data_IF_003581477442
#
_entry.id   IF_003581477442
#
_cell.length_a   1.000
_cell.length_b   1.000
_cell.length_c   1.000
_cell.angle_alpha   90.00
_cell.angle_beta   90.00
_cell.angle_gamma   90.00
#
_symmetry.space_group_name_H-M   'P 1'
#
loop_
_entity.id
_entity.type
_entity.pdbx_description
1 polymer ?
#
# COMPACT_ATOMS: atom_id res chain seq x y z
N UNK A 1 -4.07 -2.13 16.90
CA UNK A 1 -3.43 -1.59 15.76
C UNK A 1 -3.91 -1.81 14.31
N UNK A 2 -5.03 -2.94 14.11
CA UNK A 2 -5.59 -2.65 12.60
C UNK A 2 -6.22 -1.56 12.67
N UNK A 3 -7.24 -0.90 13.38
CA UNK A 3 -8.06 0.07 13.43
C UNK A 3 -8.07 1.55 13.39
N UNK A 4 -6.77 1.71 13.03
CA UNK A 4 -5.80 2.73 12.81
C UNK A 4 -5.79 3.02 11.13
N UNK A 5 -5.83 2.25 10.82
CA UNK A 5 -5.59 1.88 8.81
C UNK A 5 -7.23 2.29 8.00
N UNK A 6 -8.05 1.79 9.06
CA UNK A 6 -9.41 2.07 7.97
C UNK A 6 -10.05 2.82 8.57
N UNK A 7 -10.31 4.11 9.07
CA UNK A 7 -10.45 5.15 9.24
C UNK A 7 -11.16 5.29 7.71
N UNK A 8 -12.50 4.80 7.57
CA UNK A 8 -13.58 5.40 6.85
C UNK A 8 -12.97 6.98 6.11
N UNK A 9 -12.13 6.93 4.96
CA UNK A 9 -11.55 7.91 3.94
C UNK A 9 -12.94 8.65 3.62
N UNK A 10 -12.94 10.03 4.51
CA UNK A 10 -13.81 11.41 4.33
C UNK A 10 -13.30 12.32 3.24
N UNK A 11 -13.70 11.94 2.12
CA UNK A 11 -12.98 13.55 0.92
C UNK A 11 -12.92 14.82 1.72
N UNK A 12 -11.91 15.38 2.04
CA UNK A 12 -11.50 16.44 2.74
C UNK A 12 -12.28 18.44 2.31
N UNK A 13 -13.57 18.24 1.64
CA UNK A 13 -13.89 18.89 0.96
C UNK A 13 -15.84 19.02 1.00
N UNK A 14 -16.35 17.90 1.44
CA UNK A 14 -17.47 17.06 0.97
C UNK A 14 -18.06 16.24 2.45
N UNK A 15 -17.51 15.68 3.05
CA UNK A 15 -17.76 15.15 4.19
C UNK A 15 -18.72 13.80 3.12
N UNK A 16 -19.15 13.54 2.13
CA UNK A 16 -19.62 12.62 1.98
C UNK A 16 -18.59 11.03 1.73
N UNK A 17 -19.24 10.03 2.29
CA UNK A 17 -18.66 9.09 2.14
C UNK A 17 -18.77 8.48 0.64
N UNK A 18 -17.37 7.93 -0.17
CA UNK A 18 -18.03 7.54 -1.54
C UNK A 18 -16.79 6.45 -1.48
N UNK A 19 -17.47 5.43 -2.06
CA UNK A 19 -17.09 4.03 -2.17
C UNK A 19 -15.80 3.45 -3.15
N UNK A 20 -15.84 5.20 -3.78
CA UNK A 20 -14.52 5.35 -5.42
C UNK A 20 -13.88 6.78 -5.19
N UNK A 21 -12.57 7.15 -4.37
CA UNK A 21 -13.02 8.12 -4.77
C UNK A 21 -11.44 8.91 -5.31
N UNK A 22 -11.47 10.13 -5.93
CA UNK A 22 -10.28 10.54 -6.97
C UNK A 22 -9.15 10.83 -6.02
N UNK A 23 -7.81 10.85 -6.67
CA UNK A 23 -6.92 11.40 -6.01
C UNK A 23 -6.74 12.65 -6.84
N UNK A 24 -5.96 13.85 -6.32
CA UNK A 24 -5.30 15.38 -7.30
C UNK A 24 -4.53 14.41 -8.07
N UNK A 25 -4.36 15.04 -9.15
CA UNK A 25 -3.32 14.49 -9.92
C UNK A 25 -1.82 15.15 -9.98
N UNK A 26 -1.86 16.19 -9.39
CA UNK A 26 -0.56 17.21 -8.82
C UNK A 26 -0.01 16.86 -7.48
N UNK A 27 -0.55 16.32 -6.55
CA UNK A 27 0.13 16.06 -5.43
C UNK A 27 -0.21 15.23 -4.71
N UNK A 28 -0.93 14.01 -4.97
CA UNK A 28 -1.32 12.83 -5.21
C UNK A 28 -1.79 11.76 -3.92
N UNK A 29 -2.40 13.35 -2.38
CA UNK A 29 -2.35 13.24 -1.20
C UNK A 29 -4.02 13.42 -1.04
N UNK A 30 -4.06 14.53 -1.77
CA UNK A 30 -5.70 15.19 -1.22
C UNK A 30 -6.84 13.67 -2.43
N UNK A 31 -8.09 13.89 -1.48
CA UNK A 31 -9.26 12.57 -1.91
C UNK A 31 -9.84 13.52 -2.09
N UNK A 32 -10.81 13.19 -3.66
CA UNK A 32 -12.35 13.83 -3.80
C UNK A 32 -13.53 12.60 -4.16
N UNK A 33 -14.67 13.04 -4.09
CA UNK A 33 -15.70 12.23 -4.57
C UNK A 33 -15.84 12.40 -5.97
N UNK A 34 -15.89 13.89 -6.64
CA UNK A 34 -15.65 14.13 -8.19
C UNK A 34 -14.70 15.27 -8.14
N UNK A 35 -14.72 15.73 -9.93
CA UNK A 35 -14.04 16.93 -9.86
C UNK A 35 -14.86 18.28 -9.63
N UNK A 36 -16.05 18.25 -9.49
CA UNK A 36 -15.86 19.26 -8.80
C UNK A 36 -15.67 19.65 -7.22
N UNK A 37 -15.50 18.67 -6.30
CA UNK A 37 -14.97 18.52 -5.01
C UNK A 37 -13.65 18.99 -4.76
N UNK A 38 -12.38 18.23 -6.20
CA UNK A 38 -11.17 18.54 -6.23
C UNK A 38 -11.23 20.25 -6.77
N UNK A 39 -12.01 21.08 -8.11
CA UNK A 39 -11.82 22.30 -8.33
C UNK A 39 -12.15 23.37 -7.16
N UNK A 40 -13.20 22.73 -6.15
CA UNK A 40 -13.47 24.07 -5.31
C UNK A 40 -12.35 24.02 -4.06
N UNK A 41 -11.58 22.65 -3.76
CA UNK A 41 -10.23 22.69 -3.02
C UNK A 41 -9.39 23.04 -3.62
N UNK A 42 -8.86 22.97 -4.94
CA UNK A 42 -8.03 23.87 -5.64
C UNK A 42 -7.60 25.25 -5.28
N UNK A 43 -9.02 26.18 -5.31
CA UNK A 43 -8.88 27.22 -4.98
C UNK A 43 -8.31 27.89 -4.05
N UNK A 44 -8.26 27.11 -2.87
CA UNK A 44 -8.00 27.80 -1.86
C UNK A 44 -6.35 26.89 -1.22
N UNK A 45 -6.12 25.86 -1.81
CA UNK A 45 -4.71 24.69 -1.70
C UNK A 45 -3.83 24.92 -2.76
N UNK A 46 -3.99 25.57 -3.38
CA UNK A 46 -2.98 25.35 -4.76
C UNK A 46 -1.43 25.39 -5.16
N UNK A 47 -1.27 26.42 -3.63
CA UNK A 47 0.07 26.62 -3.46
C UNK A 47 0.51 25.36 -2.39
N UNK A 48 0.03 24.54 -1.28
CA UNK A 48 0.05 23.61 -0.50
C UNK A 48 0.25 22.52 -1.73
N UNK A 49 -0.58 22.34 -2.66
CA UNK A 49 -0.80 21.14 -3.35
C UNK A 49 0.59 20.99 -4.12
N UNK A 50 0.90 22.27 -4.94
CA UNK A 50 2.02 22.49 -5.55
C UNK A 50 3.44 21.94 -4.83
N UNK A 51 3.18 22.36 -3.73
CA UNK A 51 4.69 22.38 -2.57
C UNK A 51 4.60 20.60 -2.19
N UNK A 52 3.67 20.02 -1.87
CA UNK A 52 3.01 18.42 -1.69
C UNK A 52 3.55 18.07 -3.09
N UNK A 53 3.27 18.59 -4.14
CA UNK A 53 3.70 17.33 -5.19
C UNK A 53 5.07 17.53 -5.52
N UNK A 54 5.84 18.36 -5.30
CA UNK A 54 6.73 18.73 -5.32
C UNK A 54 8.17 17.81 -3.90
N UNK A 55 7.63 17.78 -3.20
CA UNK A 55 7.57 17.13 -1.79
C UNK A 55 8.03 15.58 -2.39
N UNK A 56 6.75 14.90 -2.79
CA UNK A 56 6.08 13.84 -3.57
C UNK A 56 6.89 13.67 -4.86
N UNK A 57 7.54 13.91 -5.31
CA UNK A 57 8.38 14.22 -6.48
C UNK A 57 9.92 13.74 -6.40
N UNK A 58 10.42 14.82 -5.04
CA UNK A 58 11.63 14.61 -4.26
C UNK A 58 11.99 12.77 -3.22
N UNK A 59 10.86 12.55 -2.56
CA UNK A 59 10.82 11.25 -2.08
C UNK A 59 10.29 10.64 -2.90
N UNK A 60 10.11 10.34 -4.44
CA UNK A 60 10.13 9.32 -5.08
C UNK A 60 11.52 9.27 -5.71
N UNK A 61 12.10 10.68 -6.02
CA UNK A 61 13.63 10.36 -6.36
C UNK A 61 14.68 10.17 -5.78
N UNK A 62 14.22 10.30 -4.44
CA UNK A 62 14.84 9.76 -3.27
C UNK A 62 15.26 8.04 -2.93
N UNK A 63 13.74 7.53 -3.18
CA UNK A 63 13.12 6.37 -3.09
C UNK A 63 14.17 5.54 -4.50
N UNK A 64 14.14 5.76 -5.80
CA UNK A 64 14.85 5.50 -6.97
C UNK A 64 15.88 5.51 -6.64
N UNK A 65 16.98 6.53 -5.93
CA UNK A 65 17.98 6.33 -5.81
C UNK A 65 18.63 5.42 -4.80
N UNK A 66 18.17 5.36 -3.59
CA UNK A 66 18.40 4.15 -2.54
C UNK A 66 18.25 3.15 -2.75
N UNK A 67 16.81 2.49 -4.00
CA UNK A 67 16.61 1.37 -4.14
C UNK A 67 18.11 0.32 -5.49
N UNK A 68 18.98 1.97 -6.43
CA UNK A 68 19.84 1.52 -7.27
C UNK A 68 20.82 0.91 -6.76
N UNK A 69 21.16 2.52 -5.45
CA UNK A 69 22.32 2.26 -4.45
C UNK A 69 22.28 0.92 -3.36
N UNK A 70 21.52 0.52 -2.64
CA UNK A 70 21.79 0.39 -1.70
C UNK A 70 20.92 -1.47 -1.27
N UNK A 71 19.89 -1.33 -2.31
CA UNK A 71 19.23 -2.72 -2.78
C UNK A 71 19.02 -3.50 -1.57
N UNK A 72 18.50 -2.72 -0.31
CA UNK A 72 18.43 -3.38 1.05
C UNK A 72 16.86 -3.75 1.21
N UNK A 73 16.36 -4.79 1.43
CA UNK A 73 14.58 -5.09 1.41
C UNK A 73 14.68 -4.47 2.37
N UNK A 74 14.99 -4.44 3.43
CA UNK A 74 14.87 -3.60 5.10
C UNK A 74 14.37 -2.32 4.01
N UNK A 75 15.15 -1.93 4.06
CA UNK A 75 14.85 -0.47 4.14
C UNK A 75 13.99 0.45 2.72
N UNK A 76 13.88 -1.04 1.70
CA UNK A 76 12.52 -0.93 0.92
C UNK A 76 11.24 -0.88 1.52
N UNK A 77 10.88 -1.76 2.43
CA UNK A 77 9.96 -2.28 3.23
C UNK A 77 9.63 -0.59 4.23
N UNK A 78 10.65 -0.03 5.37
CA UNK A 78 10.40 1.04 5.86
C UNK A 78 9.91 1.77 4.87
N UNK A 79 10.71 2.29 4.05
CA UNK A 79 10.34 3.36 3.13
C UNK A 79 8.51 3.26 2.30
N UNK A 80 8.39 2.55 1.99
CA UNK A 80 7.11 1.73 1.32
C UNK A 80 5.90 1.56 2.61
N UNK A 81 6.41 1.63 3.83
CA UNK A 81 5.72 2.01 5.24
C UNK A 81 5.47 3.37 5.19
N UNK A 82 6.40 4.04 4.96
CA UNK A 82 6.33 5.34 5.15
C UNK A 82 5.37 5.94 4.25
N UNK A 83 5.41 5.97 2.92
CA UNK A 83 4.16 6.42 1.95
C UNK A 83 3.41 5.34 1.93
N UNK A 84 3.16 4.46 2.72
CA UNK A 84 1.67 3.92 3.12
C UNK A 84 0.86 4.93 3.98
N UNK A 85 1.46 5.24 5.24
CA UNK A 85 0.96 5.73 6.11
C UNK A 85 0.56 7.13 5.73
N UNK A 86 1.91 8.11 4.78
CA UNK A 86 2.15 9.73 4.61
C UNK A 86 2.88 10.06 5.78
N UNK A 87 3.60 9.69 6.73
CA UNK A 87 4.06 10.43 8.37
C UNK A 87 5.52 10.83 8.36
N UNK A 88 5.80 11.85 8.71
CA UNK A 88 7.16 12.47 8.70
C UNK A 88 7.38 13.56 7.45
N UNK A 89 6.56 13.61 7.00
CA UNK A 89 6.29 15.23 6.03
C UNK A 89 6.61 14.18 4.72
N UNK A 90 6.67 13.25 4.59
CA UNK A 90 6.15 12.34 3.19
C UNK A 90 5.38 12.58 3.00
N UNK A 91 4.35 12.60 2.14
CA UNK A 91 3.18 12.74 1.81
C UNK A 91 2.50 11.10 1.47
N UNK A 92 1.17 10.92 1.53
CA UNK A 92 0.92 9.22 1.20
C UNK A 92 1.01 8.94 -0.26
N UNK A 93 1.93 8.04 -0.59
CA UNK A 93 1.86 7.26 -1.65
C UNK A 93 1.53 5.91 -2.09
N UNK A 94 0.15 5.38 -1.79
CA UNK A 94 0.24 3.59 -1.73
C UNK A 94 0.73 3.30 -2.85
N UNK A 95 0.62 3.68 -4.09
CA UNK A 95 1.23 2.94 -5.49
C UNK A 95 2.63 2.66 -5.37
N UNK A 96 3.03 4.01 -5.27
CA UNK A 96 4.80 3.27 -5.04
C UNK A 96 4.96 2.90 -4.18
N UNK A 97 4.17 2.66 -2.67
CA UNK A 97 4.48 1.61 -1.33
C UNK A 97 4.32 0.33 -2.51
N UNK A 98 3.42 -0.19 -3.39
CA UNK A 98 3.60 -1.59 -3.77
C UNK A 98 4.73 -1.66 -4.45
N UNK A 99 4.89 -1.12 -5.50
CA UNK A 99 6.36 -0.88 -6.36
C UNK A 99 7.41 -1.48 -5.83
N UNK A 100 7.47 -0.54 -4.49
CA UNK A 100 8.68 -0.77 -3.11
C UNK A 100 8.45 -2.35 -2.18
N UNK A 101 7.64 -2.91 -1.85
CA UNK A 101 7.16 -3.89 -1.18
C UNK A 101 7.57 -5.06 -2.55
N UNK A 102 7.08 -4.78 -3.99
CA UNK A 102 7.34 -6.01 -5.00
C UNK A 102 9.16 -5.84 -4.91
N UNK A 103 9.42 -4.74 -5.29
CA UNK A 103 11.06 -4.77 -5.23
C UNK A 103 11.76 -5.19 -4.11
N UNK A 104 10.77 -5.19 -2.78
CA UNK A 104 11.37 -5.74 -1.52
C UNK A 104 11.38 -7.31 -1.44
N UNK A 105 10.00 -8.27 -2.65
CA UNK A 105 9.75 -9.24 -2.22
C UNK A 105 11.12 -9.86 -3.12
N UNK A 106 11.53 -9.47 -4.10
CA UNK A 106 12.55 -9.97 -5.16
C UNK A 106 13.77 -9.77 -4.53
N UNK A 107 14.26 -8.78 -3.95
CA UNK A 107 15.72 -8.85 -3.23
C UNK A 107 16.34 -9.86 -2.61
N UNK A 108 17.04 -10.27 -2.83
CA UNK A 108 17.45 -12.05 -2.11
C UNK A 108 18.75 -11.54 -0.80
N UNK A 109 19.42 -10.00 -0.71
CA UNK A 109 19.97 -10.20 0.44
C UNK A 109 19.37 -8.72 1.16
N UNK A 110 19.36 -8.45 2.56
CA UNK A 110 20.34 -9.54 3.34
C UNK A 110 19.45 -11.17 3.44
N UNK A 111 18.11 -11.11 3.74
CA UNK A 111 17.31 -12.17 3.32
C UNK A 111 17.05 -12.73 2.31
N UNK A 112 17.43 -14.10 2.06
CA UNK A 112 17.32 -15.03 1.42
C UNK A 112 15.67 -15.63 1.14
N UNK A 113 15.05 -15.57 0.18
CA UNK A 113 13.81 -14.92 -0.46
C UNK A 113 13.13 -13.89 -0.37
N UNK A 114 13.75 -12.93 0.09
CA UNK A 114 12.96 -12.02 -0.02
C UNK A 114 12.29 -11.15 1.35
N UNK A 115 12.07 -10.29 1.49
CA UNK A 115 11.33 -9.68 2.65
C UNK A 115 9.91 -10.63 3.15
N UNK A 116 9.90 -10.75 4.48
CA UNK A 116 8.96 -11.50 4.33
C UNK A 116 7.18 -10.98 5.06
N UNK A 117 7.92 -9.89 5.72
CA UNK A 117 6.87 -8.84 6.07
C UNK A 117 6.55 -7.90 4.84
N UNK A 118 7.40 -7.48 3.87
CA UNK A 118 6.95 -6.69 2.41
C UNK A 118 5.92 -7.47 2.00
N UNK A 119 6.15 -8.64 1.54
CA UNK A 119 5.08 -10.20 0.94
C UNK A 119 4.08 -9.69 2.12
N UNK A 120 3.87 -9.99 3.07
CA UNK A 120 2.59 -9.64 3.94
C UNK A 120 1.76 -8.72 3.28
N UNK A 121 2.48 -7.20 3.59
CA UNK A 121 2.35 -5.73 2.86
C UNK A 121 1.11 -6.03 1.59
N UNK A 122 2.46 -6.32 0.85
CA UNK A 122 1.60 -6.51 -0.58
C UNK A 122 0.24 -7.02 -0.58
N UNK A 123 0.22 -8.65 -0.19
CA UNK A 123 -0.54 -9.31 -0.22
C UNK A 123 -1.94 -8.44 0.27
N UNK A 124 -2.23 -7.83 1.46
CA UNK A 124 -2.87 -6.92 1.83
C UNK A 124 -3.13 -5.64 1.06
N UNK A 125 -2.00 -5.05 0.15
CA UNK A 125 -2.95 -4.28 -0.73
C UNK A 125 -3.84 -4.64 -2.17
N UNK A 126 -3.10 -6.11 -1.98
CA UNK A 126 -3.89 -6.73 -3.76
C UNK A 126 -5.15 -7.32 -2.90
N UNK A 127 -5.17 -7.76 -1.97
CA UNK A 127 -6.50 -7.91 -1.22
C UNK A 127 -7.51 -6.92 -1.19
N UNK A 128 -7.05 -5.69 -0.68
CA UNK A 128 -8.14 -4.39 -0.49
C UNK A 128 -7.83 -3.62 -2.05
N UNK A 129 -6.73 -4.02 -2.85
CA UNK A 129 -6.67 -3.16 -3.91
C UNK A 129 -5.81 -1.45 -3.68
N UNK A 130 -5.18 -1.26 -2.57
CA UNK A 130 -5.11 -0.10 -1.95
C UNK A 130 -3.80 0.11 -3.18
N UNK A 131 -3.54 1.17 -4.04
CA UNK A 131 -2.55 1.25 -4.28
C UNK A 131 -2.35 0.64 -5.95
N UNK A 132 -2.66 -0.20 -6.02
CA UNK A 132 -3.12 -1.55 -6.85
C UNK A 132 -4.32 -2.17 -7.49
N UNK A 133 -4.59 -2.68 -8.54
CA UNK A 133 -5.97 -3.60 -8.53
C UNK A 133 -6.33 -4.13 -7.58
N UNK A 134 -7.37 -4.85 -7.20
CA UNK A 134 -7.77 -6.32 -6.74
C UNK A 134 -7.53 -7.06 -7.19
N UNK A 135 -6.79 -7.66 -6.37
CA UNK A 135 -6.25 -8.86 -7.09
C UNK A 135 -5.90 -10.61 -6.40
N UNK A 136 -7.00 -11.01 -5.79
CA UNK A 136 -7.41 -11.84 -5.03
C UNK A 136 -6.12 -13.29 -4.85
N UNK A 137 -6.10 -13.53 -6.31
CA UNK A 137 -5.27 -14.80 -6.39
C UNK A 137 -3.80 -14.47 -6.07
N UNK A 138 -3.19 -13.00 -6.92
CA UNK A 138 -1.68 -12.83 -6.31
C UNK A 138 -1.97 -12.35 -4.87
N UNK A 139 -2.78 -12.24 -4.50
CA UNK A 139 -2.90 -11.85 -2.44
C UNK A 139 -2.81 -13.21 -2.11
N UNK A 140 -3.37 -14.13 -2.40
CA UNK A 140 -3.10 -15.88 -2.50
C UNK A 140 -1.97 -16.08 -2.03
N UNK A 141 -1.22 -15.82 -3.67
CA UNK A 141 0.40 -16.69 -3.69
C UNK A 141 1.35 -15.52 -2.26
N UNK A 142 1.24 -14.69 -2.57
CA UNK A 142 2.13 -13.92 -1.40
C UNK A 142 1.66 -14.13 0.33
N UNK A 143 0.27 -14.14 0.66
CA UNK A 143 0.68 -14.70 1.89
C UNK A 143 0.75 -16.14 1.91
N UNK A 144 0.90 -17.12 1.19
CA UNK A 144 1.45 -18.54 1.31
C UNK A 144 2.53 -18.26 1.16
N UNK A 145 3.69 -17.59 0.58
CA UNK A 145 4.77 -17.22 0.61
C UNK A 145 5.27 -16.66 2.02
N UNK A 146 4.73 -15.65 2.41
CA UNK A 146 4.96 -15.14 3.91
C UNK A 146 5.16 -16.30 5.13
N UNK A 147 4.22 -17.23 4.85
CA UNK A 147 4.03 -18.28 6.00
C UNK A 147 5.46 -19.54 5.66
N UNK A 148 5.66 -19.36 4.59
CA UNK A 148 6.51 -20.57 4.10
C UNK A 148 8.02 -20.01 5.10
N UNK A 149 8.27 -18.46 5.90
CA UNK A 149 9.36 -18.10 6.15
C UNK A 149 9.12 -17.78 7.56
N UNK A 150 8.89 -18.71 8.71
CA UNK A 150 8.12 -18.71 10.03
C UNK A 150 9.30 -17.90 10.77
N UNK A 151 10.58 -18.16 10.28
CA UNK A 151 11.99 -17.88 11.29
C UNK A 151 11.85 -16.22 11.52
N UNK A 152 11.29 -15.41 10.14
CA UNK A 152 11.54 -14.23 9.72
C UNK A 152 10.17 -13.13 9.66
N UNK A 153 9.32 -13.67 9.91
CA UNK A 153 8.02 -13.21 10.09
C UNK A 153 7.78 -13.62 11.65
N UNK A 154 7.82 -11.95 11.93
CA UNK A 154 6.71 -11.75 13.35
C UNK A 154 5.52 -12.88 13.76
N UNK A 155 5.30 -13.24 14.98
CA UNK A 155 3.98 -14.40 15.17
C UNK A 155 3.02 -13.65 15.02
N UNK A 156 2.61 -12.37 14.92
CA UNK A 156 1.43 -11.54 14.55
C UNK A 156 1.38 -11.49 12.97
N UNK A 157 2.39 -10.76 12.49
CA UNK A 157 2.48 -11.09 10.72
C UNK A 157 1.73 -12.35 10.33
N UNK A 158 2.25 -13.19 11.23
CA UNK A 158 2.00 -14.58 10.65
C UNK A 158 0.65 -15.39 10.80
N UNK A 159 0.41 -14.67 11.81
CA UNK A 159 -1.36 -15.15 11.90
C UNK A 159 -1.60 -14.30 11.17
N UNK A 160 -1.97 -13.12 10.57
CA UNK A 160 -2.31 -12.51 9.97
C UNK A 160 -2.42 -13.06 8.13
N UNK A 161 -1.59 -13.36 7.99
CA UNK A 161 -1.47 -14.51 6.40
C UNK A 161 -2.19 -15.92 6.72
N UNK A 162 -2.13 -16.54 7.77
CA UNK A 162 -3.09 -17.68 8.33
C UNK A 162 -4.65 -16.91 7.90
N UNK A 163 -4.87 -16.40 8.71
CA UNK A 163 -6.16 -15.96 8.99
C UNK A 163 -6.82 -15.57 7.49
N UNK A 164 -5.94 -14.75 7.18
CA UNK A 164 -6.18 -14.52 5.50
C UNK A 164 -6.34 -15.71 4.31
N UNK A 165 -5.34 -16.96 4.28
CA UNK A 165 -5.33 -17.94 3.85
C UNK A 165 -6.63 -18.82 4.44
N UNK A 166 -7.13 -18.71 5.41
CA UNK A 166 -8.27 -19.53 5.93
C UNK A 166 -9.65 -19.02 4.96
N UNK A 167 -9.66 -17.43 5.22
CA UNK A 167 -10.83 -16.85 4.45
C UNK A 167 -10.93 -16.99 2.62
N UNK A 168 -9.76 -17.05 2.25
CA UNK A 168 -9.68 -17.91 0.61
C UNK A 168 -10.66 -19.13 0.43
N UNK A 169 -9.81 -19.76 1.24
CA UNK A 169 -10.04 -21.28 1.25
C UNK A 169 -12.23 -21.13 1.56
N UNK A 170 -12.76 -20.53 2.14
CA UNK A 170 -13.67 -20.49 2.27
C UNK A 170 -14.70 -19.45 0.70
N UNK A 171 -14.49 -18.94 0.32
CA UNK A 171 -13.95 -17.95 -0.88
C UNK A 171 -14.09 -18.95 -2.25
N UNK A 172 -12.93 -19.94 -2.34
CA UNK A 172 -12.84 -21.08 -3.49
C UNK A 172 -13.47 -22.01 -3.11
N UNK A 173 -14.23 -22.23 -2.16
CA UNK A 173 -14.94 -24.13 -1.32
C UNK A 173 -16.46 -23.09 -2.16
N UNK A 174 -17.00 -21.90 -1.72
CA UNK A 174 -17.79 -21.05 -2.99
C UNK A 174 -17.97 -21.10 -4.10
N UNK A 175 -17.08 -20.53 -4.57
CA UNK A 175 -16.90 -20.54 -5.87
C UNK A 175 -16.68 -21.89 -6.95
N UNK A 176 -16.45 -23.20 -6.24
CA UNK A 176 -16.43 -24.60 -6.67
C UNK A 176 -17.98 -25.51 -6.97
N UNK A 177 -18.51 -24.71 -5.72
CA UNK A 177 -20.04 -25.38 -5.35
C UNK A 177 -20.65 -24.78 -6.33
N UNK A 178 -20.94 -24.15 -7.86
CA UNK A 178 -21.36 -23.53 -8.01
C UNK A 178 -21.23 -23.93 -9.89
N UNK A 179 -20.82 -24.80 -9.84
CA UNK A 179 -20.90 -26.01 -10.89
C UNK A 179 -21.66 -26.89 -11.49
#
# INVERSE_FOLDING_TARGET
>A
MFELYEERLKPESCGKVSAKLLRCSSCRAAKYCDAACQRSHWRRQKKECGALGGLMSRAESVARNDLEKRRDATAMFILGLRLGTGDEGIPRNPSLACELYEAATTVQKPIPGGHPVAMLRLALHYEVGIGVKQECERAFKYYSLAVQHPGQVGEESMCQALLALSRFHKIWSWRRGKI
#
